data_IF_070221733541
#
_entry.id   IF_070221733541
#
_cell.length_a   1.000
_cell.length_b   1.000
_cell.length_c   1.000
_cell.angle_alpha   90.00
_cell.angle_beta   90.00
_cell.angle_gamma   90.00
#
_symmetry.space_group_name_H-M   'P 1'
#
loop_
_entity.id
_entity.type
_entity.pdbx_description
1 polymer ?
#
# COMPACT_ATOMS: atom_id res chain seq x y z
N UNK A 1 -4.37 88.40 -5.35
CA UNK A 1 -5.66 88.69 -5.78
C UNK A 1 -5.49 88.37 -7.21
N UNK A 2 -6.03 86.52 -7.10
CA UNK A 2 -6.81 85.83 -7.07
C UNK A 2 -7.21 85.89 -8.78
N UNK A 3 -7.33 84.52 -9.16
CA UNK A 3 -7.98 84.19 -10.01
C UNK A 3 -7.66 84.37 -12.05
N UNK A 4 -8.25 83.93 -12.77
CA UNK A 4 -8.87 82.32 -12.86
C UNK A 4 -8.15 81.58 -14.50
N UNK A 5 -8.41 80.72 -14.30
CA UNK A 5 -9.20 79.77 -15.56
C UNK A 5 -8.44 79.20 -16.40
N UNK A 6 -7.93 77.84 -16.56
CA UNK A 6 -8.57 76.92 -17.20
C UNK A 6 -8.17 76.68 -18.67
N UNK A 7 -8.11 75.13 -19.61
CA UNK A 7 -7.92 73.90 -18.84
C UNK A 7 -7.18 72.91 -20.07
N UNK A 8 -6.25 71.77 -19.52
CA UNK A 8 -6.51 70.29 -20.03
C UNK A 8 -6.24 69.92 -21.12
N UNK A 9 -5.04 69.37 -21.69
CA UNK A 9 -5.31 68.02 -22.14
C UNK A 9 -3.80 66.60 -21.78
N UNK A 10 -3.84 66.19 -21.31
CA UNK A 10 -3.17 65.26 -20.66
C UNK A 10 -3.48 64.44 -21.78
N UNK A 11 -2.52 63.45 -22.58
CA UNK A 11 -1.45 63.16 -22.48
C UNK A 11 -1.88 61.01 -22.65
N UNK A 12 -1.56 60.05 -23.30
CA UNK A 12 -2.09 59.15 -24.02
C UNK A 12 -1.05 58.41 -24.66
N UNK A 13 0.02 57.53 -24.27
CA UNK A 13 0.50 56.67 -26.03
C UNK A 13 0.18 55.66 -25.99
N UNK A 14 0.03 55.52 -27.59
CA UNK A 14 -0.45 54.42 -28.33
C UNK A 14 0.31 52.96 -27.94
N UNK A 15 -1.32 52.47 -28.08
CA UNK A 15 -0.77 50.49 -28.00
C UNK A 15 -0.01 50.18 -29.39
N UNK A 16 1.05 49.58 -29.44
CA UNK A 16 1.52 49.34 -30.71
C UNK A 16 1.25 47.52 -30.18
N UNK A 17 -0.08 46.87 -31.38
CA UNK A 17 -0.03 45.76 -31.36
C UNK A 17 1.09 44.70 -31.54
N UNK A 18 1.94 43.90 -31.19
CA UNK A 18 2.92 42.84 -31.57
C UNK A 18 2.42 41.85 -31.71
N UNK A 19 2.06 41.21 -32.67
CA UNK A 19 1.68 39.45 -32.56
C UNK A 19 3.26 38.82 -32.71
N UNK A 20 3.49 37.86 -31.63
CA UNK A 20 3.82 36.76 -31.23
C UNK A 20 3.13 35.86 -31.52
N UNK A 21 3.44 35.12 -32.59
CA UNK A 21 4.03 33.86 -33.22
C UNK A 21 3.67 32.47 -32.05
N UNK A 22 2.71 31.88 -31.91
CA UNK A 22 2.06 30.65 -31.56
C UNK A 22 4.01 29.82 -31.93
N UNK A 23 4.99 29.31 -31.14
CA UNK A 23 5.38 28.10 -31.75
C UNK A 23 6.09 28.21 -30.13
N UNK A 24 5.69 27.35 -29.29
CA UNK A 24 6.42 26.83 -27.98
C UNK A 24 5.77 25.46 -28.17
N UNK A 25 6.60 24.77 -29.21
CA UNK A 25 6.42 23.21 -29.64
C UNK A 25 7.14 22.69 -28.07
N UNK A 26 6.84 22.16 -26.89
CA UNK A 26 7.20 21.50 -26.00
C UNK A 26 7.82 20.53 -26.16
N UNK A 27 9.41 20.66 -26.00
CA UNK A 27 10.26 19.81 -26.19
C UNK A 27 10.26 18.68 -25.96
N UNK A 28 10.32 17.07 -26.57
CA UNK A 28 9.80 16.56 -26.02
C UNK A 28 11.35 15.69 -24.72
N UNK A 29 10.72 15.40 -23.45
CA UNK A 29 12.20 15.08 -22.50
C UNK A 29 13.19 14.19 -23.47
N UNK A 30 14.50 13.99 -23.06
CA UNK A 30 15.23 13.61 -23.51
C UNK A 30 15.37 11.71 -23.17
N UNK A 31 15.10 10.93 -23.74
CA UNK A 31 15.31 9.91 -23.01
C UNK A 31 13.66 9.02 -24.07
N UNK A 32 13.26 9.39 -24.49
CA UNK A 32 11.24 9.08 -25.20
C UNK A 32 12.26 8.23 -26.86
N UNK A 33 13.79 8.49 -27.38
CA UNK A 33 13.58 7.98 -28.23
C UNK A 33 14.02 6.54 -28.05
N UNK A 34 14.28 5.95 -27.42
CA UNK A 34 15.09 4.26 -27.12
C UNK A 34 13.83 3.40 -26.80
N UNK A 35 12.37 3.58 -26.29
CA UNK A 35 11.60 3.12 -25.79
C UNK A 35 10.61 2.47 -27.05
N UNK A 36 10.80 0.93 -26.62
CA UNK A 36 9.97 -0.09 -27.48
C UNK A 36 8.96 -0.02 -28.40
N UNK A 37 7.64 0.21 -29.33
CA UNK A 37 6.36 0.26 -29.28
C UNK A 37 5.74 1.03 -28.26
N UNK A 38 4.86 1.68 -28.37
CA UNK A 38 3.99 2.37 -27.20
C UNK A 38 3.36 2.02 -26.42
N UNK A 39 3.29 0.55 -26.30
CA UNK A 39 2.87 -0.07 -25.41
C UNK A 39 4.04 -0.66 -24.48
N UNK A 40 4.82 -1.56 -25.18
CA UNK A 40 6.24 -1.46 -24.16
C UNK A 40 6.28 -0.44 -22.84
N UNK A 41 6.40 1.04 -23.38
CA UNK A 41 6.62 1.99 -22.90
C UNK A 41 5.20 2.09 -21.80
N UNK A 42 4.41 1.91 -21.77
CA UNK A 42 3.04 1.86 -20.83
C UNK A 42 3.38 0.85 -19.60
N UNK A 43 3.84 0.09 -20.32
CA UNK A 43 4.18 -1.54 -19.23
C UNK A 43 5.13 -1.34 -18.58
N UNK A 44 6.28 -0.49 -19.40
CA UNK A 44 7.77 -0.05 -18.42
C UNK A 44 6.99 1.08 -17.09
N UNK A 45 6.32 2.23 -18.16
CA UNK A 45 5.85 3.08 -16.50
C UNK A 45 5.12 2.21 -15.70
N UNK A 46 4.01 1.64 -15.72
CA UNK A 46 2.81 0.85 -14.60
C UNK A 46 3.90 0.22 -13.57
N UNK A 47 5.14 -0.17 -14.33
CA UNK A 47 6.01 -1.25 -13.22
C UNK A 47 6.50 -0.17 -12.59
N UNK A 48 7.20 1.07 -13.00
CA UNK A 48 7.86 2.08 -12.53
C UNK A 48 7.17 2.41 -11.90
N UNK A 49 6.23 3.15 -11.70
CA UNK A 49 5.25 3.60 -10.77
C UNK A 49 5.36 2.51 -9.95
N UNK A 50 4.78 1.17 -10.20
CA UNK A 50 4.48 0.46 -8.88
C UNK A 50 5.86 -0.66 -8.25
N UNK A 51 6.66 -0.44 -8.88
CA UNK A 51 8.36 -1.49 -8.65
C UNK A 51 8.53 -1.51 -7.30
N UNK A 52 9.03 -0.20 -6.36
CA UNK A 52 8.69 0.21 -5.12
C UNK A 52 7.98 -0.72 -3.92
N UNK A 53 6.72 -0.86 -4.70
CA UNK A 53 5.49 -0.63 -3.34
C UNK A 53 5.10 -2.17 -3.57
N UNK A 54 4.96 -3.16 -5.18
CA UNK A 54 4.35 -4.32 -5.25
C UNK A 54 4.70 -5.48 -4.83
N UNK A 55 6.34 -5.63 -4.81
CA UNK A 55 6.52 -6.90 -3.96
C UNK A 55 6.44 -6.55 -2.41
N UNK A 56 6.50 -5.97 -1.47
CA UNK A 56 6.27 -5.38 -0.31
C UNK A 56 4.68 -5.06 0.26
N UNK A 57 4.30 -4.98 -0.94
CA UNK A 57 2.39 -4.73 -0.35
C UNK A 57 1.58 -6.08 -1.36
N UNK A 58 1.70 -6.26 -2.55
CA UNK A 58 0.69 -7.22 -3.31
C UNK A 58 1.39 -8.83 -3.24
N UNK A 59 2.51 -8.71 -3.27
CA UNK A 59 3.53 -10.11 -2.20
C UNK A 59 2.33 -10.45 -1.38
N UNK A 60 2.44 -9.82 0.14
CA UNK A 60 1.91 -10.10 1.78
C UNK A 60 0.45 -10.04 1.30
N UNK A 61 0.16 -9.19 0.43
CA UNK A 61 -1.57 -9.04 0.72
C UNK A 61 -2.26 -10.02 -0.26
N UNK A 62 -1.78 -10.47 -0.95
CA UNK A 62 -2.25 -12.13 -1.88
C UNK A 62 -1.38 -13.12 -0.34
N UNK A 63 -0.40 -13.57 0.06
CA UNK A 63 -0.52 -14.56 0.84
C UNK A 63 -1.16 -14.45 1.48
N UNK A 64 -1.52 -13.42 2.11
CA UNK A 64 -3.07 -13.67 3.34
C UNK A 64 -4.08 -14.02 2.77
N UNK A 65 -4.58 -13.30 1.54
CA UNK A 65 -5.73 -13.78 0.83
C UNK A 65 -5.56 -15.19 0.51
N UNK A 66 -4.92 -15.73 -0.05
CA UNK A 66 -4.67 -17.50 -0.37
C UNK A 66 -4.38 -18.35 0.81
N UNK A 67 -3.80 -17.72 1.86
CA UNK A 67 -3.56 -18.55 3.09
C UNK A 67 -4.54 -18.71 3.56
N UNK A 68 -5.53 -17.64 3.60
CA UNK A 68 -6.60 -17.37 4.88
C UNK A 68 -7.77 -17.96 4.27
N UNK A 69 -8.04 -18.18 2.67
CA UNK A 69 -9.03 -19.07 2.32
C UNK A 69 -8.82 -20.23 2.25
N UNK A 70 -7.25 -20.45 2.27
CA UNK A 70 -6.90 -22.41 2.46
C UNK A 70 -7.12 -22.35 3.84
N UNK A 71 -7.32 -21.91 4.81
CA UNK A 71 -7.80 -22.18 6.23
C UNK A 71 -9.25 -22.32 6.18
N UNK A 72 -10.01 -22.39 5.34
CA UNK A 72 -11.32 -22.30 5.07
C UNK A 72 -12.59 -23.10 5.72
N UNK A 73 -12.08 -23.73 6.48
CA UNK A 73 -13.55 -24.29 7.92
C UNK A 73 -13.08 -23.11 8.93
N UNK A 74 -12.36 -22.49 8.97
CA UNK A 74 -12.42 -21.27 9.93
C UNK A 74 -12.51 -19.72 9.64
N UNK A 75 -12.64 -19.50 8.28
CA UNK A 75 -12.09 -18.32 7.81
C UNK A 75 -13.93 -17.91 7.11
N UNK A 76 -14.44 -18.54 6.34
CA UNK A 76 -15.35 -17.91 5.77
C UNK A 76 -17.05 -18.26 6.85
N UNK A 77 -18.10 -17.48 6.50
CA UNK A 77 -19.34 -17.76 7.76
C UNK A 77 -19.75 -18.84 6.62
N UNK A 78 -20.41 -20.30 7.07
CA UNK A 78 -20.82 -21.17 6.68
C UNK A 78 -22.09 -20.42 5.85
N UNK A 79 -22.30 -19.68 4.77
CA UNK A 79 -23.30 -19.11 3.69
C UNK A 79 -23.91 -20.24 3.11
N UNK A 80 -25.20 -20.62 3.99
CA UNK A 80 -26.12 -21.62 3.36
C UNK A 80 -26.17 -22.61 3.18
N UNK A 81 -25.65 -23.94 4.07
CA UNK A 81 -26.14 -25.60 4.03
C UNK A 81 -25.71 -25.99 2.78
N UNK A 82 -24.57 -26.16 1.90
CA UNK A 82 -23.56 -26.52 1.29
C UNK A 82 -22.23 -27.06 1.79
N UNK A 83 -22.02 -28.43 1.92
CA UNK A 83 -20.70 -28.82 2.40
C UNK A 83 -20.75 -29.46 3.90
N UNK A 84 -21.82 -29.77 4.36
CA UNK A 84 -21.44 -31.16 5.70
C UNK A 84 -20.49 -32.67 5.00
N UNK A 85 -19.16 -32.00 4.62
CA UNK A 85 -18.21 -33.02 4.16
C UNK A 85 -17.09 -32.36 3.80
N UNK A 86 -15.82 -32.65 4.44
CA UNK A 86 -14.94 -32.48 4.56
C UNK A 86 -14.01 -32.55 2.88
N UNK A 87 -14.28 -31.39 2.29
CA UNK A 87 -13.91 -30.99 0.94
C UNK A 87 -12.08 -31.69 1.18
N UNK A 88 -12.01 -31.92 0.45
CA UNK A 88 -10.21 -33.03 0.08
C UNK A 88 -9.61 -31.49 0.18
N UNK A 89 -7.80 -31.38 1.11
CA UNK A 89 -7.23 -30.37 0.81
C UNK A 89 -6.68 -30.25 -1.20
N UNK A 90 -6.63 -30.90 -1.51
CA UNK A 90 -6.48 -31.23 -3.12
C UNK A 90 -7.54 -30.21 -3.67
N UNK A 91 -8.61 -30.18 -3.43
CA UNK A 91 -10.04 -29.58 -4.44
C UNK A 91 -9.92 -28.14 -3.67
N UNK A 92 -9.74 -28.13 -2.24
CA UNK A 92 -9.63 -26.41 -1.54
C UNK A 92 -8.33 -25.74 -2.12
N UNK A 93 -7.45 -26.54 -2.44
CA UNK A 93 -6.18 -25.86 -2.79
C UNK A 93 -6.50 -25.23 -4.44
N UNK A 94 -6.89 -26.12 -5.25
CA UNK A 94 -6.96 -26.56 -6.78
C UNK A 94 -8.16 -24.83 -6.84
N UNK A 95 -9.31 -25.04 -6.13
CA UNK A 95 -10.09 -23.93 -5.64
C UNK A 95 -9.60 -22.57 -5.85
N UNK A 96 -8.74 -22.65 -4.68
CA UNK A 96 -8.45 -21.08 -4.08
C UNK A 96 -7.39 -20.57 -5.44
N UNK A 97 -6.07 -21.78 -5.69
CA UNK A 97 -5.26 -21.20 -6.92
C UNK A 97 -6.14 -20.87 -8.39
N UNK A 98 -7.25 -21.19 -8.47
CA UNK A 98 -7.87 -20.25 -9.28
C UNK A 98 -8.07 -19.23 -9.22
N UNK A 99 -8.11 -18.59 -7.80
CA UNK A 99 -8.25 -17.50 -7.70
C UNK A 99 -7.10 -16.34 -8.18
N UNK A 100 -5.92 -17.41 -7.71
CA UNK A 100 -4.47 -16.35 -7.52
C UNK A 100 -4.71 -14.63 -8.49
N UNK A 101 -4.57 -15.57 -10.10
CA UNK A 101 -4.62 -13.89 -10.37
C UNK A 101 -5.46 -12.79 -10.13
N UNK A 102 -6.72 -13.50 -9.25
CA UNK A 102 -8.05 -12.05 -9.17
C UNK A 102 -7.81 -11.88 -8.04
N UNK A 103 -6.53 -12.31 -6.92
CA UNK A 103 -6.55 -11.91 -5.42
C UNK A 103 -5.80 -10.88 -6.22
N UNK A 104 -4.55 -11.10 -7.00
CA UNK A 104 -3.01 -10.17 -7.63
C UNK A 104 -3.63 -9.05 -7.92
N UNK A 105 -5.19 -9.23 -9.04
CA UNK A 105 -5.29 -8.10 -9.48
C UNK A 105 -5.94 -6.79 -8.60
N UNK A 106 -7.23 -7.72 -7.60
CA UNK A 106 -7.41 -6.71 -6.29
C UNK A 106 -6.41 -5.98 -5.72
N UNK A 107 -5.43 -6.79 -5.55
CA UNK A 107 -4.00 -5.84 -4.88
C UNK A 107 -3.99 -4.97 -5.68
N UNK A 108 -3.09 -5.55 -6.71
CA UNK A 108 -2.53 -4.47 -7.78
C UNK A 108 -3.38 -3.22 -8.41
N UNK A 109 -4.15 -3.89 -8.08
CA UNK A 109 -5.17 -2.20 -8.90
C UNK A 109 -5.61 -1.03 -7.89
N UNK A 110 -5.74 -1.71 -7.26
CA UNK A 110 -5.79 -0.57 -6.06
C UNK A 110 -4.80 0.14 -5.07
N UNK A 111 -3.17 -0.76 -6.12
CA UNK A 111 -2.42 -0.42 -5.23
C UNK A 111 -1.70 0.45 -6.21
N UNK A 112 -2.11 0.57 -7.57
CA UNK A 112 -1.75 1.09 -8.52
C UNK A 112 -2.03 2.89 -8.65
N UNK A 113 -3.52 3.18 -7.83
CA UNK A 113 -4.24 3.78 -7.70
C UNK A 113 -3.40 5.26 -6.63
N UNK A 114 -3.28 3.94 -5.49
CA UNK A 114 -2.46 4.91 -4.09
C UNK A 114 -1.25 5.27 -5.04
N UNK A 115 -0.23 4.46 -5.68
CA UNK A 115 1.44 4.80 -6.33
C UNK A 115 0.69 6.25 -7.41
N UNK A 116 0.11 6.07 -7.95
CA UNK A 116 -0.59 7.49 -8.56
C UNK A 116 -0.96 9.02 -7.88
N UNK A 117 -1.65 8.63 -6.58
CA UNK A 117 -1.59 9.40 -5.63
C UNK A 117 -0.83 9.81 -5.14
N UNK A 118 0.08 9.03 -5.37
CA UNK A 118 1.81 9.82 -4.26
C UNK A 118 2.31 9.75 -4.69
N UNK A 119 2.85 9.70 -6.31
CA UNK A 119 3.95 10.36 -6.91
C UNK A 119 3.10 11.62 -7.41
N UNK A 120 1.67 11.44 -7.40
CA UNK A 120 0.98 13.20 -8.10
C UNK A 120 1.85 14.38 -7.76
N UNK A 121 1.75 14.75 -6.52
CA UNK A 121 2.26 15.58 -5.44
C UNK A 121 3.22 16.31 -6.04
N UNK A 122 3.85 17.75 -6.17
CA UNK A 122 4.96 18.04 -6.31
C UNK A 122 6.00 18.17 -5.07
N UNK A 123 5.24 17.97 -4.29
CA UNK A 123 6.41 17.79 -2.83
C UNK A 123 6.66 16.23 -2.91
N UNK A 124 5.66 15.06 -2.95
CA UNK A 124 5.75 13.84 -3.34
C UNK A 124 7.13 13.78 -4.25
N UNK A 125 7.17 14.66 -5.55
CA UNK A 125 8.04 14.16 -6.49
C UNK A 125 9.51 14.50 -6.25
N UNK A 126 9.60 16.14 -5.11
CA UNK A 126 10.68 16.66 -4.62
C UNK A 126 11.37 15.73 -3.62
N UNK A 127 10.40 14.98 -3.07
CA UNK A 127 10.90 13.75 -1.54
C UNK A 127 11.46 12.53 -2.95
N UNK A 128 10.70 12.03 -4.05
CA UNK A 128 11.24 10.95 -4.45
C UNK A 128 12.11 11.12 -5.18
N UNK A 129 12.48 12.49 -5.97
CA UNK A 129 13.72 13.15 -6.28
C UNK A 129 14.93 12.23 -5.24
N UNK A 130 14.98 12.34 -4.29
CA UNK A 130 16.07 12.52 -3.27
C UNK A 130 16.15 10.52 -3.11
N UNK A 131 14.97 10.22 -2.37
CA UNK A 131 14.97 8.47 -1.97
C UNK A 131 14.70 7.39 -3.22
N UNK A 132 13.64 7.85 -4.25
CA UNK A 132 13.63 7.31 -5.06
C UNK A 132 14.15 7.66 -6.54
N UNK A 133 15.15 8.38 -6.87
CA UNK A 133 15.11 9.02 -8.36
C UNK A 133 15.14 8.37 -9.36
N UNK A 134 14.93 7.10 -9.78
CA UNK A 134 14.55 6.30 -10.77
C UNK A 134 12.93 6.63 -10.90
N UNK A 135 11.92 7.12 -10.20
CA UNK A 135 10.54 7.02 -10.37
C UNK A 135 10.23 8.09 -11.36
N UNK A 136 8.97 7.31 -11.95
CA UNK A 136 8.62 8.36 -13.48
C UNK A 136 8.51 9.48 -13.07
N UNK A 137 7.81 10.28 -12.19
CA UNK A 137 7.69 11.72 -12.16
C UNK A 137 8.99 12.29 -11.42
N UNK A 138 9.87 12.05 -10.86
CA UNK A 138 11.26 12.91 -10.75
C UNK A 138 12.28 13.13 -12.26
N UNK A 139 12.13 11.68 -12.69
CA UNK A 139 12.47 11.50 -14.16
C UNK A 139 11.86 12.57 -14.97
N UNK A 140 10.65 12.86 -15.01
CA UNK A 140 10.50 13.40 -16.08
C UNK A 140 9.43 12.41 -17.30
N UNK A 141 9.39 11.61 -16.79
CA UNK A 141 8.87 10.66 -17.85
C UNK A 141 6.93 10.64 -18.12
N UNK A 142 6.75 11.25 -16.94
CA UNK A 142 5.89 11.24 -16.56
C UNK A 142 4.89 12.58 -15.46
N UNK A 143 3.88 13.70 -16.10
CA UNK A 143 3.94 15.23 -15.35
C UNK A 143 2.80 14.77 -14.13
N UNK A 144 2.22 15.35 -13.44
CA UNK A 144 1.40 15.08 -12.55
C UNK A 144 0.03 15.54 -12.89
N UNK A 145 0.24 16.22 -13.93
CA UNK A 145 -1.52 16.74 -14.54
C UNK A 145 -1.78 15.52 -15.68
N UNK A 146 -0.48 15.00 -15.87
CA UNK A 146 -1.08 13.73 -16.60
C UNK A 146 -1.38 12.59 -15.31
N UNK A 147 -1.13 12.09 -14.44
CA UNK A 147 -1.34 11.08 -13.59
C UNK A 147 -2.40 11.78 -12.73
N UNK A 148 -2.58 12.78 -12.47
CA UNK A 148 -3.99 13.56 -12.37
C UNK A 148 -5.23 13.11 -12.96
N UNK A 149 -5.15 13.24 -14.09
CA UNK A 149 -5.99 13.20 -15.50
C UNK A 149 -6.09 11.92 -16.00
N UNK A 150 -5.14 10.96 -15.43
CA UNK A 150 -5.64 9.61 -15.58
C UNK A 150 -6.13 9.02 -14.56
N UNK A 151 -6.14 9.17 -13.26
CA UNK A 151 -6.54 8.85 -12.22
C UNK A 151 -7.82 9.33 -12.43
N UNK A 152 -8.92 10.25 -12.81
CA UNK A 152 -10.12 10.51 -12.98
C UNK A 152 -10.77 9.42 -13.97
N UNK A 153 -10.02 8.52 -14.78
CA UNK A 153 -10.55 7.81 -15.67
C UNK A 153 -10.43 6.34 -14.78
N UNK A 154 -9.13 5.92 -14.10
CA UNK A 154 -8.50 5.16 -13.44
C UNK A 154 -9.26 4.75 -12.00
N UNK A 155 -9.90 5.79 -11.34
CA UNK A 155 -10.57 5.45 -9.99
C UNK A 155 -12.14 4.88 -10.22
N UNK A 156 -12.77 5.30 -11.27
CA UNK A 156 -14.07 4.78 -11.74
C UNK A 156 -13.70 3.48 -12.57
N UNK A 157 -12.84 2.88 -12.89
CA UNK A 157 -12.65 1.63 -13.36
C UNK A 157 -12.30 0.97 -12.68
N UNK A 158 -11.21 1.32 -12.06
CA UNK A 158 -10.70 0.30 -10.47
C UNK A 158 -11.97 0.37 -9.82
N UNK A 159 -12.73 0.65 -9.00
CA UNK A 159 -13.86 0.59 -8.48
C UNK A 159 -15.29 -0.30 -9.40
N UNK A 160 -15.14 0.22 -10.50
CA UNK A 160 -16.17 -0.72 -11.46
C UNK A 160 -15.63 -2.45 -11.52
N UNK A 161 -14.10 -2.67 -12.11
CA UNK A 161 -13.65 -3.68 -11.94
C UNK A 161 -13.61 -4.56 -10.52
N UNK A 162 -13.25 -4.13 -9.80
CA UNK A 162 -13.51 -4.60 -8.26
C UNK A 162 -14.53 -4.88 -7.57
N UNK A 163 -15.82 -3.74 -8.56
CA UNK A 163 -17.25 -4.49 -8.22
C UNK A 163 -18.20 -5.49 -8.61
N UNK A 164 -18.30 -5.29 -10.13
CA UNK A 164 -18.69 -6.31 -10.83
C UNK A 164 -17.55 -7.46 -11.35
N UNK A 165 -16.72 -7.48 -11.04
CA UNK A 165 -15.64 -8.56 -11.46
C UNK A 165 -15.27 -9.18 -10.05
N UNK A 166 -15.39 -8.41 -9.13
CA UNK A 166 -14.51 -9.17 -8.08
C UNK A 166 -15.21 -9.49 -6.62
N UNK A 167 -16.28 -8.68 -6.87
CA UNK A 167 -17.64 -8.68 -5.60
C UNK A 167 -16.95 -7.78 -4.57
N UNK A 168 -15.63 -7.26 -4.39
CA UNK A 168 -15.07 -6.24 -3.32
C UNK A 168 -15.08 -4.84 -3.53
N UNK A 169 -16.44 -4.46 -4.04
CA UNK A 169 -16.27 -3.00 -4.42
C UNK A 169 -15.94 -2.10 -3.44
N UNK A 170 -16.83 -2.34 -1.81
CA UNK A 170 -16.90 -1.74 -0.80
C UNK A 170 -15.42 -1.72 -0.68
N UNK A 171 -14.64 -2.50 -0.36
CA UNK A 171 -13.35 -2.28 0.11
C UNK A 171 -12.64 -2.00 -1.12
N UNK A 172 -13.01 -1.44 -2.31
CA UNK A 172 -12.32 -0.65 -3.03
C UNK A 172 -12.60 0.86 -2.68
N UNK A 173 -13.46 0.95 -2.26
CA UNK A 173 -13.57 2.08 -1.87
C UNK A 173 -13.40 2.85 -0.74
N UNK A 174 -13.65 1.87 0.20
CA UNK A 174 -12.97 2.43 1.50
C UNK A 174 -11.24 2.45 1.02
N UNK A 175 -10.51 1.81 0.11
CA UNK A 175 -9.28 1.99 0.39
C UNK A 175 -9.03 3.44 -1.07
N UNK A 176 -9.65 3.88 -1.47
CA UNK A 176 -10.00 4.89 -2.46
C UNK A 176 -9.78 6.46 -1.16
N UNK A 177 -10.89 6.05 -0.23
CA UNK A 177 -11.05 7.34 0.74
C UNK A 177 -10.01 7.17 1.69
N UNK A 178 -9.13 5.85 1.94
CA UNK A 178 -7.86 6.15 2.66
C UNK A 178 -6.91 6.16 2.11
N UNK A 179 -6.81 6.37 0.78
CA UNK A 179 -5.68 6.53 0.22
C UNK A 179 -6.03 8.13 -0.52
N UNK A 180 -7.17 8.78 -0.66
CA UNK A 180 -7.04 10.18 0.06
C UNK A 180 -7.12 10.65 0.68
N UNK A 181 -7.06 10.23 2.26
CA UNK A 181 -7.00 10.78 3.43
C UNK A 181 -5.70 10.96 3.68
N UNK A 182 -4.42 9.63 3.26
CA UNK A 182 -2.91 9.35 3.27
C UNK A 182 -2.48 10.48 2.32
N UNK A 183 -2.90 11.01 1.14
CA UNK A 183 -2.19 11.77 0.00
C UNK A 183 -2.90 13.69 -0.02
N UNK A 184 -3.66 13.59 -0.67
CA UNK A 184 -4.79 14.68 -0.41
C UNK A 184 -5.12 15.20 0.73
N UNK A 185 -5.19 14.41 1.79
CA UNK A 185 -5.58 15.84 3.46
C UNK A 185 -4.17 15.35 4.22
N UNK A 186 -3.37 14.73 3.63
CA UNK A 186 -1.78 15.11 4.05
C UNK A 186 -2.13 13.94 4.96
N UNK A 187 -2.75 13.24 5.77
CA UNK A 187 -2.57 12.54 6.70
C UNK A 187 -1.91 11.34 6.53
N UNK A 188 -0.96 10.88 5.69
CA UNK A 188 0.53 10.50 5.62
C UNK A 188 1.97 11.51 6.39
N UNK A 189 1.72 12.54 6.40
CA UNK A 189 2.27 13.79 6.57
C UNK A 189 2.20 14.35 8.47
N UNK A 190 1.35 14.15 8.34
CA UNK A 190 0.91 15.16 10.19
C UNK A 190 1.42 14.51 10.93
N UNK A 191 1.74 13.15 11.07
CA UNK A 191 2.49 12.33 12.12
C UNK A 191 2.81 10.94 12.36
N UNK A 192 3.69 9.94 12.62
CA UNK A 192 3.93 8.68 12.17
C UNK A 192 2.48 7.93 12.88
N UNK A 193 1.94 8.54 14.16
CA UNK A 193 0.57 7.67 14.33
C UNK A 193 -0.84 7.81 13.89
N UNK A 194 -0.93 8.84 13.04
CA UNK A 194 -1.90 9.39 11.89
C UNK A 194 -1.76 8.68 10.78
N UNK A 195 -0.30 8.47 10.33
CA UNK A 195 0.12 7.90 8.75
C UNK A 195 -0.16 6.08 8.99
N UNK A 196 0.37 5.71 10.59
CA UNK A 196 0.28 4.45 10.16
C UNK A 196 -1.08 3.77 10.89
N UNK A 197 -2.17 4.34 11.42
CA UNK A 197 -3.40 4.28 11.93
C UNK A 197 -3.88 4.01 10.03
N UNK A 198 -3.87 5.23 9.13
CA UNK A 198 -4.47 5.01 8.06
C UNK A 198 -3.83 3.93 6.99
N UNK A 199 -2.41 3.32 6.80
CA UNK A 199 -1.71 2.56 6.75
C UNK A 199 -2.35 1.12 7.54
N UNK A 200 -2.25 1.16 8.35
CA UNK A 200 -3.43 -0.01 9.14
C UNK A 200 -4.20 -0.55 8.64
N UNK A 201 -5.22 0.47 8.66
CA UNK A 201 -6.53 0.63 8.40
C UNK A 201 -6.63 -0.19 6.45
N UNK A 202 -6.07 0.71 6.06
CA UNK A 202 -5.60 0.21 4.60
C UNK A 202 -5.57 -1.55 4.53
N UNK A 203 -4.51 -1.62 5.13
CA UNK A 203 -4.16 -3.35 5.26
C UNK A 203 -4.74 -4.34 5.71
N UNK A 204 -5.95 -3.52 6.87
CA UNK A 204 -6.92 -4.74 7.27
C UNK A 204 -7.77 -5.01 5.76
N UNK A 205 -8.23 -3.43 4.89
CA UNK A 205 -9.39 -4.03 4.20
C UNK A 205 -8.69 -4.83 2.55
N UNK A 206 -7.45 -4.74 2.61
CA UNK A 206 -6.60 -5.33 1.68
C UNK A 206 -6.86 -7.06 2.05
N UNK A 207 -6.33 -7.17 3.30
CA UNK A 207 -6.29 -8.55 3.91
C UNK A 207 -7.96 -9.00 3.66
N UNK A 208 -8.66 -8.40 3.94
CA UNK A 208 -10.59 -9.21 4.16
C UNK A 208 -10.89 -8.92 2.83
N UNK A 209 -10.49 -8.43 2.16
CA UNK A 209 -11.31 -8.45 0.04
C UNK A 209 -10.17 -9.34 -0.65
N UNK A 210 -8.74 -9.36 -0.18
CA UNK A 210 -8.30 -10.52 -0.52
C UNK A 210 -8.42 -12.39 -0.04
N UNK A 211 -9.05 -12.24 0.86
CA UNK A 211 -9.72 -13.62 1.32
C UNK A 211 -11.22 -13.68 0.50
N UNK A 212 -11.95 -12.67 1.20
CA UNK A 212 -13.21 -12.48 -0.28
C UNK A 212 -13.09 -13.24 -1.58
N UNK A 213 -12.15 -12.22 -2.36
CA UNK A 213 -11.80 -12.90 -3.86
C UNK A 213 -11.00 -13.91 -3.99
N UNK A 214 -10.54 -14.90 -2.70
CA UNK A 214 -9.86 -15.80 -2.61
C UNK A 214 -10.95 -16.89 -2.54
N UNK A 215 -11.72 -16.94 -1.62
CA UNK A 215 -13.35 -17.95 -1.15
C UNK A 215 -14.11 -17.42 -2.56
N UNK A 216 -13.93 -16.46 -3.48
CA UNK A 216 -14.67 -16.47 -4.08
C UNK A 216 -16.36 -15.44 -4.64
N UNK A 217 -15.99 -15.18 -5.53
CA UNK A 217 -17.19 -13.86 -5.40
C UNK A 217 -18.71 -13.63 -5.02
N UNK A 218 -19.12 -15.25 -5.67
CA UNK A 218 -20.78 -15.76 -5.51
C UNK A 218 -21.01 -15.76 -3.52
N UNK A 219 -19.80 -15.84 -3.05
CA UNK A 219 -19.80 -16.26 -1.16
C UNK A 219 -19.66 -15.17 -0.59
N UNK A 220 -19.19 -13.51 -1.32
CA UNK A 220 -19.31 -12.94 -0.40
C UNK A 220 -19.82 -11.63 -1.17
N UNK A 221 -20.21 -11.39 -2.33
CA UNK A 221 -20.85 -10.16 -2.87
C UNK A 221 -21.85 -9.65 -1.85
N UNK A 222 -21.88 -7.94 -1.87
CA UNK A 222 -22.77 -7.11 -0.85
C UNK A 222 -22.69 -7.50 0.22
N UNK A 223 -21.82 -8.04 0.50
CA UNK A 223 -21.75 -8.56 2.26
C UNK A 223 -21.46 -7.28 2.97
N UNK A 224 -20.85 -6.03 2.59
CA UNK A 224 -20.31 -4.96 3.35
C UNK A 224 -18.37 -5.41 3.51
N UNK A 225 -18.23 -5.13 4.64
CA UNK A 225 -16.61 -4.95 4.77
C UNK A 225 -16.04 -6.35 5.53
N UNK A 226 -16.88 -6.41 6.31
CA UNK A 226 -16.85 -7.38 6.82
C UNK A 226 -17.61 -8.38 6.69
N UNK A 227 -18.51 -8.77 6.22
CA UNK A 227 -20.04 -9.47 5.98
C UNK A 227 -19.20 -11.11 5.21
N UNK A 228 -19.42 -12.19 4.98
CA UNK A 228 -19.33 -13.29 4.82
C UNK A 228 -17.55 -14.07 5.44
N UNK A 229 -17.09 -12.92 6.36
CA UNK A 229 -16.11 -13.44 6.93
C UNK A 229 -15.94 -13.96 8.35
N UNK A 230 -15.69 -15.06 8.62
CA UNK A 230 -15.78 -15.21 10.10
C UNK A 230 -14.99 -14.38 11.33
N UNK A 231 -15.74 -14.28 12.52
CA UNK A 231 -14.73 -13.85 13.43
C UNK A 231 -13.26 -13.80 13.41
N UNK A 232 -12.73 -14.69 13.55
CA UNK A 232 -11.36 -15.43 13.82
C UNK A 232 -10.62 -14.62 12.44
N UNK A 233 -11.46 -14.55 11.24
CA UNK A 233 -10.82 -13.58 10.07
C UNK A 233 -10.88 -12.44 10.43
N UNK A 234 -11.97 -11.90 10.77
CA UNK A 234 -11.62 -10.44 11.16
C UNK A 234 -10.39 -9.78 12.40
N UNK A 235 -11.01 -11.00 13.61
CA UNK A 235 -9.57 -10.76 14.34
C UNK A 235 -8.28 -11.17 14.25
N UNK A 236 -8.18 -11.82 13.26
CA UNK A 236 -6.82 -12.41 12.72
C UNK A 236 -6.36 -10.81 11.38
N UNK A 237 -6.95 -10.02 10.81
CA UNK A 237 -7.14 -9.22 10.02
C UNK A 237 -6.61 -8.15 10.93
N UNK A 238 -7.36 -7.64 11.90
CA UNK A 238 -7.21 -6.72 13.26
C UNK A 238 -5.97 -6.90 14.17
N UNK A 239 -5.29 -8.33 14.30
CA UNK A 239 -3.98 -8.41 14.74
C UNK A 239 -3.25 -8.00 13.54
N UNK A 240 -3.33 -8.05 12.21
CA UNK A 240 -2.26 -8.02 11.55
C UNK A 240 -2.11 -6.64 11.31
N UNK A 241 -3.26 -5.16 11.42
CA UNK A 241 -3.66 -3.93 11.16
C UNK A 241 -2.73 -3.90 12.26
N UNK A 242 -2.98 -4.40 13.64
CA UNK A 242 -1.86 -3.76 14.66
C UNK A 242 -0.35 -3.78 14.79
N UNK A 243 -0.33 -4.96 14.22
CA UNK A 243 1.30 -5.05 13.42
C UNK A 243 1.56 -4.18 12.81
N UNK A 244 0.93 -3.38 11.72
CA UNK A 244 1.00 -2.57 10.68
C UNK A 244 1.57 -1.18 11.67
N UNK A 245 0.11 -0.99 12.25
CA UNK A 245 0.26 0.06 13.28
C UNK A 245 1.48 0.40 14.10
N UNK A 246 2.18 -0.71 14.53
CA UNK A 246 2.99 -0.32 15.85
C UNK A 246 4.42 -0.73 15.05
N UNK A 247 4.45 -0.94 13.89
CA UNK A 247 6.03 -1.21 13.08
C UNK A 247 5.94 -0.64 12.17
N UNK A 248 4.63 -0.35 11.35
CA UNK A 248 5.75 0.29 10.05
C UNK A 248 6.20 1.25 10.05
N UNK A 249 6.83 2.14 10.71
CA UNK A 249 7.43 3.41 10.54
C UNK A 249 8.73 2.49 10.57
N UNK A 250 8.79 1.05 10.78
CA UNK A 250 10.18 0.96 10.43
C UNK A 250 10.58 1.56 9.19
N UNK A 251 9.88 1.78 8.10
CA UNK A 251 10.51 2.33 6.68
C UNK A 251 10.81 3.70 6.82
N UNK A 252 10.44 4.45 7.77
CA UNK A 252 10.98 6.22 8.48
C UNK A 252 12.36 5.98 8.23
N UNK A 253 13.12 4.79 9.13
CA UNK A 253 14.51 4.78 9.61
C UNK A 253 15.62 5.03 8.23
N UNK A 254 15.18 4.06 7.01
CA UNK A 254 16.07 4.68 5.49
C UNK A 254 15.52 5.54 4.67
N UNK A 255 13.98 6.75 5.09
CA UNK A 255 13.59 7.54 4.81
C UNK A 255 13.77 9.01 5.61
N UNK A 256 14.55 9.20 6.18
CA UNK A 256 14.82 10.12 7.00
C UNK A 256 15.34 11.48 6.54
N UNK A 257 15.96 11.33 5.26
CA UNK A 257 16.52 12.78 4.06
C UNK A 257 15.41 13.33 3.45
N UNK A 258 14.59 12.23 2.75
CA UNK A 258 13.54 12.55 1.72
C UNK A 258 12.33 13.19 2.89
N UNK A 259 11.86 12.59 3.91
CA UNK A 259 11.03 12.85 5.18
C UNK A 259 11.65 14.41 5.63
N UNK A 260 12.45 14.64 5.96
CA UNK A 260 13.02 15.68 6.27
C UNK A 260 12.61 17.13 5.04
N UNK A 261 13.15 16.76 4.04
CA UNK A 261 13.23 17.47 2.74
C UNK A 261 11.53 17.83 2.37
N UNK A 262 10.74 16.61 3.16
CA UNK A 262 9.40 17.36 2.45
C UNK A 262 8.52 17.82 4.01
N UNK A 263 9.11 17.94 4.87
CA UNK A 263 8.85 18.40 6.34
C UNK A 263 7.89 17.52 6.77
N UNK A 264 8.19 16.35 6.33
CA UNK A 264 7.12 15.11 7.38
C UNK A 264 7.73 15.17 8.67
N UNK A 265 6.75 14.90 9.51
CA UNK A 265 7.23 14.39 10.98
C UNK A 265 7.06 12.64 11.52
N UNK A 266 7.95 12.41 10.50
CA UNK A 266 8.46 10.71 10.82
C UNK A 266 8.71 10.47 12.29
N UNK A 267 8.35 9.36 12.31
CA UNK A 267 9.26 8.62 13.96
C UNK A 267 10.52 9.36 14.31
N UNK A 268 11.67 8.68 13.78
CA UNK A 268 13.09 9.15 13.81
C UNK A 268 13.14 11.25 13.95
N UNK A 269 12.30 11.67 13.27
CA UNK A 269 12.48 13.36 13.13
C UNK A 269 11.37 13.47 14.60
N UNK A 270 10.52 13.28 14.99
CA UNK A 270 9.10 13.60 16.41
C UNK A 270 10.34 13.34 17.66
N UNK A 271 10.56 12.07 17.61
CA UNK A 271 10.94 11.61 18.75
C UNK A 271 12.35 10.99 18.73
N UNK A 272 13.08 11.29 17.88
CA UNK A 272 14.38 11.29 17.67
C UNK A 272 14.85 9.09 17.51
N UNK A 273 15.98 8.68 16.83
CA UNK A 273 16.04 7.71 16.06
C UNK A 273 16.65 6.71 17.22
N UNK A 274 17.04 7.05 18.35
CA UNK A 274 16.76 6.19 19.01
C UNK A 274 15.58 5.44 19.88
N UNK A 275 14.71 6.36 20.26
CA UNK A 275 13.40 5.93 20.49
C UNK A 275 12.74 5.34 19.43
N UNK A 276 12.58 5.69 18.08
CA UNK A 276 12.28 5.31 17.05
C UNK A 276 12.68 4.28 16.87
N UNK A 277 13.85 3.72 17.30
CA UNK A 277 14.39 1.98 16.86
C UNK A 277 13.75 1.01 18.20
N UNK A 278 13.61 1.78 19.34
CA UNK A 278 12.66 1.43 20.10
C UNK A 278 11.38 0.82 20.38
N UNK A 279 10.56 2.38 19.31
CA UNK A 279 9.44 1.80 19.21
C UNK A 279 8.95 0.85 18.02
N UNK A 280 9.53 0.41 17.24
CA UNK A 280 9.85 -0.97 16.78
C UNK A 280 9.86 -1.98 17.16
N UNK A 281 11.31 -2.09 17.59
CA UNK A 281 11.61 -3.44 17.92
C UNK A 281 11.32 -3.86 19.45
N UNK A 282 10.31 -3.30 20.15
CA UNK A 282 9.82 -4.07 21.17
C UNK A 282 8.12 -4.80 20.41
N UNK A 283 7.19 -3.96 19.81
CA UNK A 283 6.64 -5.10 18.99
C UNK A 283 6.98 -6.34 18.49
N UNK A 284 8.09 -6.53 17.66
CA UNK A 284 8.79 -7.33 16.76
C UNK A 284 8.91 -8.17 17.46
N UNK A 285 9.15 -7.88 18.87
CA UNK A 285 9.69 -9.34 20.51
C UNK A 285 8.14 -9.76 20.37
N UNK A 286 7.36 -8.96 20.42
CA UNK A 286 5.67 -9.15 21.15
C UNK A 286 4.75 -9.56 20.34
N UNK A 287 4.92 -9.25 19.12
CA UNK A 287 4.19 -10.18 17.96
C UNK A 287 3.86 -11.49 17.49
N UNK A 288 5.51 -11.88 17.15
CA UNK A 288 5.63 -13.33 17.31
C UNK A 288 4.78 -13.91 17.96
N UNK A 289 5.19 -14.00 19.08
CA UNK A 289 4.13 -14.57 20.51
C UNK A 289 3.06 -14.48 20.08
N UNK A 290 2.02 -13.07 20.19
CA UNK A 290 1.44 -13.02 19.89
C UNK A 290 0.32 -13.54 19.06
N UNK A 291 1.08 -13.62 17.90
CA UNK A 291 0.76 -14.90 16.51
C UNK A 291 1.16 -16.12 16.78
N UNK A 292 1.82 -16.37 17.32
CA UNK A 292 1.93 -17.88 17.67
C UNK A 292 0.72 -18.04 18.85
N UNK A 293 0.57 -17.81 19.71
CA UNK A 293 -0.35 -17.90 20.54
C UNK A 293 -1.87 -18.08 19.85
N UNK A 294 -2.16 -17.06 19.19
CA UNK A 294 -3.49 -16.91 18.42
C UNK A 294 -3.98 -18.23 17.33
N UNK A 295 -2.85 -18.46 17.11
CA UNK A 295 -2.43 -19.71 15.55
C UNK A 295 -2.90 -20.98 16.79
N UNK A 296 -2.12 -21.35 18.36
CA UNK A 296 -1.98 -22.15 18.98
C UNK A 296 -0.31 -22.90 17.99
N UNK A 297 0.30 -22.11 16.84
CA UNK A 297 1.80 -23.00 16.14
C UNK A 297 2.26 -23.63 17.68
N UNK A 298 2.81 -24.50 17.01
CA UNK A 298 3.53 -25.74 17.84
C UNK A 298 5.15 -24.56 17.87
N UNK A 299 6.46 -24.93 18.28
CA UNK A 299 7.59 -24.73 18.10
C UNK A 299 8.18 -24.45 16.84
N UNK A 300 7.51 -25.72 15.91
CA UNK A 300 8.59 -25.40 14.40
C UNK A 300 8.01 -24.17 13.88
N UNK A 301 6.97 -24.09 14.02
CA UNK A 301 6.36 -22.62 13.04
C UNK A 301 6.61 -21.47 13.82
N UNK A 302 6.08 -21.68 15.30
CA UNK A 302 6.69 -20.68 15.90
C UNK A 302 8.18 -19.83 16.22
N UNK A 303 9.00 -20.83 16.29
CA UNK A 303 10.76 -20.62 15.90
C UNK A 303 11.46 -19.75 15.17
N UNK A 304 10.86 -20.10 13.69
CA UNK A 304 11.36 -19.17 12.49
C UNK A 304 10.87 -17.71 12.99
N UNK A 305 9.78 -17.57 12.79
CA UNK A 305 8.82 -16.40 13.04
C UNK A 305 9.53 -15.43 14.52
N UNK A 306 9.71 -15.97 15.22
CA UNK A 306 10.51 -15.45 16.59
C UNK A 306 11.39 -15.17 16.21
N UNK A 307 12.15 -16.21 15.76
CA UNK A 307 13.98 -15.83 15.22
C UNK A 307 14.06 -14.74 14.44
N UNK A 308 13.52 -14.42 13.27
CA UNK A 308 13.62 -13.61 12.33
C UNK A 308 12.76 -11.65 12.80
N UNK A 309 11.58 -12.33 13.58
CA UNK A 309 11.56 -10.75 14.47
C UNK A 309 12.52 -10.28 15.45
N UNK A 310 12.78 -11.33 16.29
CA UNK A 310 14.23 -10.86 17.14
C UNK A 310 15.51 -10.66 16.44
N UNK A 311 15.41 -11.07 15.19
CA UNK A 311 16.75 -10.71 14.30
C UNK A 311 16.55 -9.12 14.09
N UNK A 312 15.33 -8.54 13.75
CA UNK A 312 14.99 -7.39 12.93
C UNK A 312 14.82 -6.67 14.50
N UNK A 313 14.74 -7.01 15.24
CA UNK A 313 14.61 -5.98 16.59
C UNK A 313 16.14 -5.55 17.20
N UNK A 314 16.86 -6.52 16.88
CA UNK A 314 18.76 -6.51 17.49
C UNK A 314 19.31 -5.51 16.11
N UNK A 315 19.04 -5.73 14.96
CA UNK A 315 19.09 -4.84 13.86
C UNK A 315 18.64 -3.28 13.90
N UNK A 316 17.48 -3.02 14.31
CA UNK A 316 17.00 -2.13 14.57
C UNK A 316 17.60 -1.56 15.98
N UNK A 317 18.57 -2.12 17.14
CA UNK A 317 19.18 -1.64 18.07
C UNK A 317 20.24 -1.40 17.70
N UNK A 318 21.15 -1.97 17.08
CA UNK A 318 22.77 -2.35 17.31
C UNK A 318 23.42 -2.53 16.00
N UNK A 319 22.30 -1.80 14.72
CA UNK A 319 22.76 -1.56 13.39
C UNK A 319 22.16 0.19 13.15
N UNK A 320 23.26 0.74 12.45
CA UNK A 320 22.60 2.37 12.07
C UNK A 320 23.11 2.82 10.72
N UNK A 321 22.71 3.21 9.79
CA UNK A 321 22.90 4.20 8.10
C UNK A 321 22.64 3.44 7.71
N UNK A 322 22.42 4.43 6.22
CA UNK A 322 21.16 3.75 5.56
C UNK A 322 21.10 2.24 5.04
N UNK A 323 21.97 1.62 4.64
CA UNK A 323 22.21 0.23 4.05
C UNK A 323 21.68 -0.60 5.08
N UNK A 324 22.20 -0.15 6.13
CA UNK A 324 21.67 -1.06 7.51
C UNK A 324 20.17 -1.27 7.61
N UNK A 325 19.33 0.06 7.28
CA UNK A 325 17.91 -0.03 7.66
C UNK A 325 17.22 -0.21 6.16
N UNK A 326 17.64 0.04 5.25
CA UNK A 326 17.06 -0.71 4.33
C UNK A 326 17.00 -2.09 4.33
N UNK A 327 18.16 -3.05 4.69
CA UNK A 327 18.21 -4.48 5.21
C UNK A 327 17.24 -5.26 6.18
N UNK A 328 17.19 -3.99 7.29
CA UNK A 328 16.36 -3.97 8.10
C UNK A 328 14.74 -3.78 7.73
N UNK A 329 14.62 -2.86 6.97
CA UNK A 329 12.93 -2.77 6.33
C UNK A 329 12.72 -4.15 4.94
N UNK A 330 13.78 -4.85 4.35
CA UNK A 330 13.58 -5.68 3.79
C UNK A 330 13.10 -7.04 4.31
N UNK A 331 14.01 -7.22 5.55
CA UNK A 331 13.32 -8.39 6.74
C UNK A 331 12.41 -8.30 7.58
N UNK A 332 11.89 -6.93 7.66
CA UNK A 332 10.40 -6.63 8.30
C UNK A 332 9.55 -7.13 6.97
N UNK A 333 9.77 -6.54 5.83
CA UNK A 333 8.91 -7.23 4.98
C UNK A 333 8.61 -8.88 4.15
N UNK A 334 9.34 -9.23 4.94
CA UNK A 334 10.43 -11.02 4.64
C UNK A 334 9.20 -11.65 6.07
N UNK A 335 9.92 -11.14 7.35
CA UNK A 335 8.64 -11.16 8.48
C UNK A 335 7.14 -11.10 8.13
N UNK A 336 6.37 -10.29 7.73
CA UNK A 336 5.26 -9.99 7.74
C UNK A 336 4.96 -10.91 6.90
N UNK A 337 5.37 -10.66 5.78
CA UNK A 337 4.94 -12.66 5.26
C UNK A 337 4.96 -13.81 5.45
N UNK A 338 6.22 -13.87 6.45
CA UNK A 338 6.01 -15.20 7.05
C UNK A 338 4.30 -15.17 8.51
N UNK A 339 3.95 -13.75 8.95
CA UNK A 339 3.39 -13.72 9.81
C UNK A 339 2.25 -14.58 8.93
N UNK A 340 1.57 -13.40 7.61
CA UNK A 340 0.32 -13.55 6.85
C UNK A 340 0.60 -15.88 6.45
N UNK A 341 1.41 -16.02 6.41
CA UNK A 341 1.41 -17.56 6.12
C UNK A 341 0.76 -18.59 7.39
N UNK A 342 0.73 -17.96 8.57
CA UNK A 342 0.29 -18.79 9.75
C UNK A 342 -0.93 -19.53 9.99
N UNK A 343 -1.97 -18.98 9.60
CA UNK A 343 -3.59 -19.76 9.42
C UNK A 343 -3.12 -20.99 8.91
N UNK A 344 -3.07 -21.38 7.90
CA UNK A 344 -3.21 -22.91 7.19
C UNK A 344 -2.28 -23.97 7.15
N UNK A 345 -1.22 -23.62 8.32
CA UNK A 345 -0.07 -24.28 8.73
C UNK A 345 -0.06 -24.50 10.42
N UNK A 346 -0.96 -23.74 10.71
CA UNK A 346 -1.93 -24.21 12.32
C UNK A 346 -2.64 -25.15 11.88
N UNK A 347 -3.56 -25.02 11.01
CA UNK A 347 -4.90 -26.06 10.51
C UNK A 347 -4.26 -26.98 10.34
N UNK A 348 -3.11 -27.36 9.31
CA UNK A 348 -2.47 -29.39 9.20
C UNK A 348 -1.83 -29.65 9.98
N UNK A 349 -1.63 -28.93 11.30
CA UNK A 349 -1.48 -29.84 12.43
C UNK A 349 -1.81 -30.25 13.27
N UNK A 350 -2.66 -29.56 13.90
CA UNK A 350 -4.10 -30.26 14.47
C UNK A 350 -4.82 -31.26 13.99
N UNK A 351 -4.54 -31.95 12.69
CA UNK A 351 -5.33 -32.89 12.11
C UNK A 351 -4.03 -34.11 12.57
N UNK A 352 -3.14 -33.89 12.47
CA UNK A 352 -2.12 -35.16 13.09
C UNK A 352 -2.09 -35.43 14.86
N UNK A 353 -2.63 -34.57 15.47
CA UNK A 353 -2.33 -34.89 16.64
C UNK A 353 -3.40 -35.83 17.52
N UNK A 354 -5.09 -35.96 16.72
CA UNK A 354 -5.73 -36.86 16.87
C UNK A 354 -6.32 -37.83 16.01
N UNK A 355 -5.23 -38.50 15.98
CA UNK A 355 -5.56 -39.87 14.80
C UNK A 355 -4.51 -40.88 15.86
#
# INVERSE_FOLDING_TARGET
MSDETNKSASGGPKVKSCGMSASGARKQPEGWENIPNRTSSLLCLFWLLTESNAPTFVGPNTVFGICGALASPWMAVEAAGAVHGAEPLRMALVRVMARLGHVILFNWSNLFIFDLANQRLPESAAEDALNKPWRPVPRGLVTADQIRTCMLCLIPLVVALNHFMLGVGVESLVIMALTWMYNDLRGGDEGYVVRNAIIAAAFGVYNTGSVKVALGTAAVRDSGLFGGLSSECVIWAGIVSAIIFTTMHVQDLQDVEGDRARGRRSAPIVMGDRPARWSVAVPMLVWPVASACFWRTGLVVGTPQAALGTLVAVRCLRCSGLQADKLTWRLWCLWTAMVYMLPPISCGMSVHVDG
#
